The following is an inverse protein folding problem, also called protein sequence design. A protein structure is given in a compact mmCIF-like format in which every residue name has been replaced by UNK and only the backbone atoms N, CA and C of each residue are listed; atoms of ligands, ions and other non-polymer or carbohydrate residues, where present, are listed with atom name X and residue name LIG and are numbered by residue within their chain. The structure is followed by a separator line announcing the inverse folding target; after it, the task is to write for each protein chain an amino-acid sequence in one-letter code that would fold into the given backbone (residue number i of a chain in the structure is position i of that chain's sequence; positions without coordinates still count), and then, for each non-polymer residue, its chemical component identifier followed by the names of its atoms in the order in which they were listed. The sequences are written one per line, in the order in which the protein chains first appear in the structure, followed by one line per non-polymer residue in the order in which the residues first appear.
data_IF_651442693148
#
_entry.id   IF_651442693148
#
_cell.length_a   1.000
_cell.length_b   1.000
_cell.length_c   1.000
_cell.angle_alpha   90.00
_cell.angle_beta   90.00
_cell.angle_gamma   90.00
#
_symmetry.space_group_name_H-M   'P 1'
#
loop_
_entity.id
_entity.type
_entity.pdbx_description
1 polymer ?
#
# COMPACT_ATOMS: atom_id res chain seq x y z
N UNK A 1 22.74 -2.66 -1.04
CA UNK A 1 22.01 -1.65 -1.82
C UNK A 1 20.84 -1.35 -1.83
N UNK A 2 19.89 -2.49 -1.97
CA UNK A 2 18.52 -2.15 -2.06
C UNK A 2 17.91 -1.41 -0.83
N UNK A 3 18.19 -1.67 0.48
CA UNK A 3 18.20 -1.14 1.62
C UNK A 3 18.31 0.47 2.06
N UNK A 4 19.18 0.83 1.10
CA UNK A 4 19.39 2.28 1.12
C UNK A 4 18.54 3.01 -0.14
N UNK A 5 18.71 2.06 -1.04
CA UNK A 5 17.54 2.93 -2.11
C UNK A 5 16.02 2.88 -1.48
N UNK A 6 15.60 2.11 -0.91
CA UNK A 6 14.14 1.89 -0.15
C UNK A 6 14.21 2.91 1.38
N UNK A 7 15.63 3.40 1.54
CA UNK A 7 15.19 3.93 3.09
C UNK A 7 14.97 5.60 2.27
N UNK A 8 16.01 5.85 1.13
CA UNK A 8 15.69 7.04 0.26
C UNK A 8 14.62 7.38 -0.11
N UNK A 9 13.94 6.34 -0.79
CA UNK A 9 12.43 6.21 -1.44
C UNK A 9 11.40 6.67 -0.20
N UNK A 10 11.56 6.27 1.14
CA UNK A 10 10.85 6.24 2.14
C UNK A 10 10.76 7.69 3.13
N UNK A 11 11.63 8.51 2.80
CA UNK A 11 11.96 9.60 3.10
C UNK A 11 11.08 10.65 1.86
N UNK A 12 11.50 10.08 0.79
CA UNK A 12 10.97 11.23 -0.12
C UNK A 12 9.60 10.82 -0.44
N UNK A 13 8.95 9.34 0.18
CA UNK A 13 7.35 9.28 0.16
C UNK A 13 6.83 10.26 1.47
N UNK A 14 7.48 10.25 2.76
CA UNK A 14 7.04 10.78 3.85
C UNK A 14 6.97 12.63 3.30
N UNK A 15 7.91 12.83 2.52
CA UNK A 15 8.08 14.40 2.16
C UNK A 15 6.87 14.60 1.52
N UNK A 16 6.41 13.90 0.36
CA UNK A 16 5.46 13.73 -0.54
C UNK A 16 3.92 13.87 0.07
N UNK A 17 3.71 12.93 0.97
CA UNK A 17 2.83 12.87 1.55
C UNK A 17 2.27 14.04 2.42
N UNK A 18 3.06 14.03 3.34
CA UNK A 18 3.01 15.50 4.41
C UNK A 18 2.51 16.77 3.19
N UNK A 19 3.58 16.95 2.28
CA UNK A 19 3.14 17.83 1.27
C UNK A 19 1.54 17.81 0.53
N UNK A 20 1.67 17.02 0.19
CA UNK A 20 0.13 16.57 -0.11
C UNK A 20 -0.88 16.97 0.82
N UNK A 21 -0.93 16.33 2.03
CA UNK A 21 -1.79 16.45 3.09
C UNK A 21 -1.85 17.77 3.06
N UNK A 22 -0.54 18.55 3.34
CA UNK A 22 -0.73 20.24 3.38
C UNK A 22 -1.92 20.97 2.28
N UNK A 23 -1.42 20.74 0.98
CA UNK A 23 -2.44 20.77 0.28
C UNK A 23 -3.62 20.77 -0.18
N UNK A 24 -4.33 19.23 0.14
CA UNK A 24 -5.12 19.21 0.13
C UNK A 24 -5.92 19.33 1.36
N UNK A 25 -5.63 19.85 2.28
CA UNK A 25 -6.09 19.90 3.47
C UNK A 25 -6.73 19.02 4.29
N UNK A 26 -6.31 17.71 4.08
CA UNK A 26 -6.63 16.42 4.61
C UNK A 26 -6.20 16.31 5.87
N UNK A 27 -6.43 15.84 6.98
CA UNK A 27 -6.07 15.35 8.23
C UNK A 27 -5.71 14.50 8.57
N UNK A 28 -4.50 13.38 8.74
CA UNK A 28 -4.05 12.72 9.36
C UNK A 28 -5.33 11.60 9.65
N UNK A 29 -5.93 10.70 9.15
CA UNK A 29 -6.87 9.83 9.59
C UNK A 29 -5.83 9.25 10.52
N UNK A 30 -6.66 8.77 11.66
CA UNK A 30 -5.91 8.30 13.03
C UNK A 30 -5.38 6.55 13.04
N UNK A 31 -5.62 5.82 11.65
CA UNK A 31 -5.61 4.33 11.71
C UNK A 31 -5.62 4.15 10.34
N UNK A 32 -4.53 3.45 10.26
CA UNK A 32 -4.01 1.90 9.09
C UNK A 32 -5.40 1.11 9.51
N UNK A 33 -5.82 1.14 10.91
CA UNK A 33 -6.90 -0.01 11.65
C UNK A 33 -7.86 0.88 11.18
N UNK A 34 -8.59 1.54 9.96
CA UNK A 34 -9.84 2.04 10.14
C UNK A 34 -10.60 0.94 10.52
N UNK A 35 -11.44 1.37 11.39
CA UNK A 35 -12.60 0.32 12.40
C UNK A 35 -13.49 -0.21 11.01
N UNK A 36 -13.37 -1.37 11.27
CA UNK A 36 -14.70 -2.49 10.50
C UNK A 36 -16.15 -2.09 10.29
N UNK A 37 -16.33 -0.93 11.14
CA UNK A 37 -17.70 -0.11 11.40
C UNK A 37 -17.37 1.21 9.99
N UNK A 38 -18.14 0.78 9.22
CA UNK A 38 -18.56 1.54 8.01
C UNK A 38 -17.56 1.08 6.44
N UNK A 39 -17.26 0.21 6.43
CA UNK A 39 -16.47 -0.52 5.45
C UNK A 39 -17.30 -1.46 4.89
N UNK A 40 -17.26 -1.60 3.47
CA UNK A 40 -18.26 -2.34 2.68
C UNK A 40 -17.74 -3.79 2.68
N UNK A 41 -18.56 -5.18 3.12
CA UNK A 41 -18.28 -6.28 3.18
C UNK A 41 -17.62 -6.25 2.14
N UNK A 42 -17.93 -6.50 0.76
CA UNK A 42 -16.87 -6.54 -0.28
C UNK A 42 -15.52 -6.78 -0.17
N UNK A 43 -15.11 -5.17 0.19
CA UNK A 43 -14.21 -4.83 -0.26
C UNK A 43 -13.28 -5.59 1.25
N UNK A 44 -14.00 -6.09 2.58
CA UNK A 44 -13.13 -6.61 3.82
C UNK A 44 -12.96 -7.87 2.76
N UNK A 45 -13.90 -8.79 2.52
CA UNK A 45 -13.75 -10.15 1.57
C UNK A 45 -12.93 -10.03 0.91
N UNK A 46 -12.42 -9.15 0.00
CA UNK A 46 -11.67 -9.08 -0.50
C UNK A 46 -9.87 -9.47 0.29
N UNK A 47 -10.12 -8.00 1.08
CA UNK A 47 -8.36 -8.02 1.82
C UNK A 47 -8.36 -9.35 2.43
N UNK A 48 -9.44 -9.77 2.95
CA UNK A 48 -9.63 -10.99 3.88
C UNK A 48 -8.77 -11.91 3.02
N UNK A 49 -9.66 -12.56 2.02
CA UNK A 49 -9.09 -13.31 0.81
C UNK A 49 -7.65 -13.22 0.42
N UNK A 50 -7.12 -11.99 -0.14
CA UNK A 50 -5.70 -11.41 -0.47
C UNK A 50 -4.64 -12.11 0.70
N UNK A 51 -5.19 -11.34 2.19
CA UNK A 51 -4.26 -12.30 3.05
C UNK A 51 -4.06 -13.50 3.19
N UNK A 52 -5.59 -14.17 3.25
CA UNK A 52 -4.80 -15.59 2.69
C UNK A 52 -4.51 -15.93 1.92
N UNK A 53 -4.57 -15.74 0.53
CA UNK A 53 -3.72 -16.06 -0.33
C UNK A 53 -2.19 -15.61 -0.37
N UNK A 54 -1.96 -14.79 0.31
CA UNK A 54 -1.03 -14.22 0.66
C UNK A 54 0.20 -14.87 1.32
N UNK A 55 -0.71 -15.16 2.49
CA UNK A 55 -0.07 -16.22 3.67
C UNK A 55 0.15 -18.02 3.29
N UNK A 56 -0.55 -18.36 2.34
CA UNK A 56 -0.15 -19.36 1.34
C UNK A 56 0.66 -19.25 0.69
N UNK A 57 0.73 -18.60 -0.46
CA UNK A 57 2.04 -17.83 -0.71
C UNK A 57 3.38 -18.18 -0.30
N UNK A 58 3.30 -17.38 0.83
CA UNK A 58 5.02 -17.02 1.82
C UNK A 58 5.31 -18.44 1.97
N UNK A 59 4.40 -19.54 1.51
CA UNK A 59 4.96 -21.12 2.19
C UNK A 59 5.51 -21.77 1.02
N UNK A 60 5.31 -21.32 -0.03
CA UNK A 60 5.20 -21.88 -1.39
C UNK A 60 6.14 -21.34 -2.46
N UNK A 61 6.48 -19.93 -2.60
CA UNK A 61 7.38 -18.90 -2.85
C UNK A 61 9.11 -19.28 -2.97
N UNK A 62 9.65 -19.11 -3.53
CA UNK A 62 11.52 -19.43 -3.08
C UNK A 62 11.61 -17.82 -2.10
N UNK A 63 12.48 -18.85 -1.05
CA UNK A 63 12.90 -17.20 -0.14
C UNK A 63 13.29 -16.09 -0.99
N UNK A 64 13.82 -16.48 -1.96
CA UNK A 64 15.08 -14.89 -2.36
C UNK A 64 13.65 -14.33 -3.19
N UNK A 65 12.56 -14.70 -2.99
CA UNK A 65 11.64 -13.50 -3.79
C UNK A 65 10.43 -13.36 -2.71
N UNK A 66 10.50 -13.64 -1.05
CA UNK A 66 9.86 -13.49 -0.66
C UNK A 66 9.41 -11.75 -0.32
N UNK A 67 10.60 -10.86 -0.13
CA UNK A 67 10.53 -9.33 -0.27
C UNK A 67 9.90 -8.50 -1.67
N UNK A 68 9.65 -9.32 -2.96
CA UNK A 68 9.04 -8.90 -3.58
C UNK A 68 7.67 -9.28 -3.50
N UNK A 69 7.15 -10.53 -3.08
CA UNK A 69 6.04 -10.84 -2.76
C UNK A 69 5.26 -9.91 -2.28
N UNK A 70 6.20 -9.68 -1.45
CA UNK A 70 5.48 -8.99 0.08
C UNK A 70 5.13 -7.47 -0.23
N UNK A 71 6.00 -6.58 -1.11
CA UNK A 71 5.65 -5.40 -1.86
C UNK A 71 4.34 -5.35 -2.19
N UNK A 72 4.43 -6.22 -3.18
CA UNK A 72 3.20 -6.55 -4.50
C UNK A 72 2.16 -6.99 -3.63
N UNK A 73 2.05 -7.34 -2.47
CA UNK A 73 0.82 -7.85 -1.84
C UNK A 73 0.31 -6.22 -1.46
N UNK A 74 1.00 -5.75 -0.66
CA UNK A 74 1.06 -4.09 -0.18
C UNK A 74 0.80 -3.73 -0.94
N UNK A 75 1.14 -3.26 -2.44
CA UNK A 75 0.79 -2.19 -3.84
C UNK A 75 -0.90 -2.95 -4.35
N UNK A 76 -0.87 -4.14 -3.97
CA UNK A 76 -2.62 -4.58 -4.40
C UNK A 76 -3.16 -4.00 -3.05
N UNK A 77 -3.00 -4.44 -1.98
CA UNK A 77 -4.08 -3.82 -1.01
C UNK A 77 -4.48 -2.41 -0.57
N UNK A 78 -3.49 -1.64 -1.11
CA UNK A 78 -3.35 -0.12 -1.23
C UNK A 78 -4.50 0.26 -2.63
N UNK A 79 -4.06 -0.61 -3.57
CA UNK A 79 -4.99 -0.18 -4.98
C UNK A 79 -6.63 -0.31 -4.57
N UNK A 80 -6.76 -1.65 -4.08
CA UNK A 80 -8.04 -2.01 -3.44
C UNK A 80 -8.52 -0.57 -2.49
N UNK A 81 -7.55 -0.34 -1.48
CA UNK A 81 -8.13 0.47 -0.32
C UNK A 81 -8.26 1.86 -1.36
N UNK A 82 -7.35 2.65 -2.06
CA UNK A 82 -7.40 3.60 -3.27
C UNK A 82 -9.16 3.70 -3.79
N UNK A 83 -8.99 2.27 -4.61
CA UNK A 83 -10.39 2.21 -4.98
C UNK A 83 -11.75 2.53 -4.55
N UNK A 84 -11.87 1.85 -3.57
CA UNK A 84 -12.58 2.08 -2.27
C UNK A 84 -12.58 3.59 -2.09
N UNK A 85 -11.97 4.03 -1.68
CA UNK A 85 -11.68 5.28 -0.73
C UNK A 85 -12.27 6.40 -2.58
N UNK A 86 -11.74 6.01 -3.42
CA UNK A 86 -12.55 7.10 -5.04
C UNK A 86 -13.40 6.59 -4.98
N UNK A 87 -14.43 5.49 -5.02
CA UNK A 87 -15.60 5.01 -5.35
C UNK A 87 -16.53 6.09 -4.45
N UNK A 88 -16.32 5.61 -3.18
CA UNK A 88 -16.85 5.99 -2.29
C UNK A 88 -16.65 6.82 -1.06
N UNK A 89 -15.59 7.02 -0.83
CA UNK A 89 -15.70 8.37 0.17
C UNK A 89 -14.31 9.18 -0.66
N UNK A 90 -15.33 10.03 -2.01
CA UNK A 90 -13.98 10.90 -2.95
C UNK A 90 -13.97 12.20 -2.28
N UNK A 91 -15.01 12.10 -1.49
CA UNK A 91 -15.49 14.07 -0.80
C UNK A 91 -13.98 14.39 0.33
N UNK A 92 -13.42 12.85 0.88
CA UNK A 92 -12.45 13.10 2.17
C UNK A 92 -11.06 13.19 1.16
N UNK A 93 -11.19 12.80 0.11
CA UNK A 93 -9.74 12.72 -0.56
C UNK A 93 -8.53 12.31 -0.29
N UNK A 94 -8.89 11.07 0.56
CA UNK A 94 -7.91 9.86 1.39
C UNK A 94 -7.61 9.35 -0.11
N UNK A 95 -8.03 8.89 -0.94
CA UNK A 95 -7.44 8.13 -2.08
C UNK A 95 -6.77 8.49 -2.71
N UNK A 96 -5.96 9.58 -2.53
CA UNK A 96 -5.00 9.95 -3.15
C UNK A 96 -3.54 9.69 -2.88
N UNK A 97 -3.58 9.78 -0.91
CA UNK A 97 -2.94 9.05 -0.36
C UNK A 97 -2.92 7.60 -0.41
N UNK A 98 -3.57 6.90 -0.49
CA UNK A 98 -4.30 5.05 -1.18
C UNK A 98 -3.42 4.90 -2.37
N UNK A 99 -3.57 5.71 -3.11
CA UNK A 99 -2.81 5.66 -4.96
C UNK A 99 -1.37 5.82 -4.54
N UNK A 100 -0.91 6.94 -3.88
CA UNK A 100 0.28 7.30 -3.65
C UNK A 100 1.03 6.58 -2.64
N UNK A 101 0.60 5.75 -2.19
CA UNK A 101 1.18 4.39 -1.51
C UNK A 101 1.05 3.53 -2.09
N UNK A 102 0.28 3.25 -2.84
CA UNK A 102 0.17 1.97 -4.05
C UNK A 102 1.78 2.49 -4.57
N UNK A 103 1.88 3.61 -5.66
CA UNK A 103 3.10 3.94 -5.86
C UNK A 103 4.18 3.97 -5.39
N UNK A 104 4.14 3.65 -4.18
CA UNK A 104 5.35 3.66 -3.41
C UNK A 104 5.63 2.13 -3.35
N UNK A 105 5.30 1.23 -3.31
CA UNK A 105 4.80 -0.59 -2.85
C UNK A 105 5.26 -0.64 -4.21
N UNK A 106 4.81 0.18 -5.36
CA UNK A 106 4.91 -0.69 -6.86
C UNK A 106 6.46 -0.24 -7.23
N UNK A 107 7.34 1.04 -6.60
CA UNK A 107 8.81 1.48 -6.83
C UNK A 107 9.84 0.54 -6.37
N UNK A 108 9.09 0.28 -4.94
CA UNK A 108 9.77 -0.97 -4.19
C UNK A 108 10.09 -2.05 -4.82
N UNK A 109 9.19 -2.34 -5.22
CA UNK A 109 8.66 -4.31 -6.21
C UNK A 109 9.99 -3.98 -7.04
N UNK A 110 9.90 -2.93 -7.98
CA UNK A 110 10.88 -2.82 -8.60
C UNK A 110 12.88 -2.72 -8.50
N UNK A 111 12.60 -2.06 -7.35
CA UNK A 111 14.34 -1.99 -6.84
C UNK A 111 14.49 -3.07 -6.32
N UNK A 112 13.67 -3.83 -5.32
CA UNK A 112 13.84 -4.86 -4.86
C UNK A 112 14.08 -6.40 -6.13
N UNK A 113 12.85 -6.64 -7.06
CA UNK A 113 13.53 -6.90 -8.26
C UNK A 113 15.03 -7.00 -9.26
N UNK A 114 15.19 -5.41 -9.60
CA UNK A 114 16.75 -4.96 -10.02
C UNK A 114 17.58 -5.30 -8.91
N UNK A 115 17.36 -5.74 -7.82
CA UNK A 115 18.55 -6.23 -7.19
C UNK A 115 18.35 -7.65 -6.38
N UNK A 116 17.68 -8.25 -6.64
CA UNK A 116 17.57 -9.74 -6.37
C UNK A 116 17.97 -10.56 -7.89
N UNK A 117 17.73 -10.11 -9.03
CA UNK A 117 18.39 -10.31 -10.27
C UNK A 117 19.91 -10.07 -10.04
#
# INVERSE_FOLDING_TARGET
MALVYLLILAVVYIFLDLAMRKKLNTKMKKSYWRSFKGRRPLFITLEMVMLAAFLVLIFVIPPAYTSVFMFLFFFFLYVIRGFEEWKFERKQKEHYHSWFGATFFLFGTFILLMTDM
#
